data_IF_152407788964
#
_entry.id   IF_152407788964
#
_cell.length_a   1.000
_cell.length_b   1.000
_cell.length_c   1.000
_cell.angle_alpha   90.00
_cell.angle_beta   90.00
_cell.angle_gamma   90.00
#
_symmetry.space_group_name_H-M   'P 1'
#
loop_
_entity.id
_entity.type
_entity.pdbx_description
1 polymer ?
#
# COMPACT_ATOMS: atom_id res chain seq x y z
N UNK A 1 -12.90 -1.25 -14.94
CA UNK A 1 -13.56 -0.42 -14.96
C UNK A 1 -14.51 0.17 -16.22
N UNK A 2 -15.49 -0.03 -16.51
CA UNK A 2 -15.40 0.23 -18.22
C UNK A 2 -15.65 1.71 -18.67
N UNK A 3 -15.45 1.60 -20.02
CA UNK A 3 -15.63 3.18 -20.48
C UNK A 3 -16.98 3.97 -19.79
N UNK A 4 -17.79 3.32 -19.77
CA UNK A 4 -19.40 3.90 -19.39
C UNK A 4 -19.26 4.41 -18.58
N UNK A 5 -18.81 3.27 -17.14
CA UNK A 5 -18.82 3.55 -15.63
C UNK A 5 -17.62 4.66 -16.17
N UNK A 6 -16.56 4.82 -16.41
CA UNK A 6 -15.80 6.37 -16.15
C UNK A 6 -16.28 7.36 -16.53
N UNK A 7 -16.83 7.22 -17.90
CA UNK A 7 -17.68 8.74 -18.38
C UNK A 7 -18.80 9.24 -17.54
N UNK A 8 -19.74 8.09 -16.80
CA UNK A 8 -20.58 8.69 -15.72
C UNK A 8 -20.19 9.14 -14.29
N UNK A 9 -19.23 7.80 -14.03
CA UNK A 9 -18.42 8.87 -12.46
C UNK A 9 -17.75 10.02 -12.83
N UNK A 10 -17.18 10.50 -14.32
CA UNK A 10 -16.82 11.82 -14.06
C UNK A 10 -17.98 12.69 -14.54
N UNK A 11 -18.92 12.86 -15.09
CA UNK A 11 -20.02 13.59 -15.60
C UNK A 11 -21.21 13.71 -14.20
N UNK A 12 -21.02 13.05 -13.68
CA UNK A 12 -21.80 12.85 -11.71
C UNK A 12 -21.03 13.96 -10.87
N UNK A 13 -19.43 13.89 -11.16
CA UNK A 13 -18.57 15.06 -10.37
C UNK A 13 -18.68 16.09 -11.30
N UNK A 14 -18.93 16.14 -12.26
CA UNK A 14 -18.98 17.96 -12.91
C UNK A 14 -19.31 19.10 -12.49
N UNK A 15 -18.90 20.02 -12.35
CA UNK A 15 -18.94 21.24 -11.82
C UNK A 15 -18.99 22.47 -12.81
N UNK A 16 -18.62 22.10 -14.14
CA UNK A 16 -18.77 22.51 -14.70
C UNK A 16 -19.00 22.04 -16.47
N UNK A 17 -18.89 22.76 -17.81
CA UNK A 17 -19.15 21.37 -19.16
C UNK A 17 -17.57 20.94 -19.00
N UNK A 18 -17.24 19.75 -18.99
CA UNK A 18 -15.75 18.60 -18.91
C UNK A 18 -15.10 18.98 -18.17
N UNK A 19 -15.69 19.95 -17.24
CA UNK A 19 -14.47 20.35 -15.70
C UNK A 19 -15.14 19.59 -14.51
N UNK A 20 -14.36 18.92 -13.76
CA UNK A 20 -14.77 18.04 -12.60
C UNK A 20 -13.45 18.40 -11.41
N UNK A 21 -13.62 18.75 -10.52
CA UNK A 21 -13.21 18.64 -9.34
C UNK A 21 -12.25 17.75 -8.75
N UNK A 22 -10.95 17.65 -9.03
CA UNK A 22 -10.29 16.51 -8.04
C UNK A 22 -10.63 15.75 -6.73
N UNK A 23 -10.26 15.01 -6.54
CA UNK A 23 -10.64 14.39 -5.28
C UNK A 23 -10.16 14.34 -4.27
N UNK A 24 -9.09 15.10 -4.51
CA UNK A 24 -7.57 14.85 -4.13
C UNK A 24 -6.74 16.21 -3.51
N UNK A 25 -6.66 16.86 -4.57
CA UNK A 25 -6.23 18.12 -4.23
C UNK A 25 -7.68 19.21 -4.14
N UNK A 26 -8.94 19.30 -4.88
CA UNK A 26 -9.81 20.11 -5.14
C UNK A 26 -9.57 20.63 -5.78
N UNK A 27 -8.59 21.04 -7.06
CA UNK A 27 -8.59 21.42 -8.33
C UNK A 27 -9.40 21.34 -9.42
N UNK A 28 -9.53 21.94 -10.60
CA UNK A 28 -10.18 21.58 -11.79
C UNK A 28 -9.62 20.47 -12.46
N UNK A 29 -10.04 19.84 -13.00
CA UNK A 29 -9.79 18.61 -14.34
C UNK A 29 -10.72 18.91 -15.12
N UNK A 30 -10.01 19.35 -16.07
CA UNK A 30 -10.25 19.70 -17.42
C UNK A 30 -10.79 17.97 -18.30
N UNK A 31 -11.64 17.32 -18.88
CA UNK A 31 -11.67 16.24 -19.23
C UNK A 31 -10.73 15.94 -20.38
N UNK A 32 -10.78 16.82 -21.43
CA UNK A 32 -10.03 16.31 -22.44
C UNK A 32 -8.54 16.66 -22.64
N UNK A 33 -8.23 17.74 -22.05
CA UNK A 33 -7.16 18.38 -21.79
C UNK A 33 -5.88 17.98 -20.91
N UNK A 34 -6.17 17.75 -19.59
CA UNK A 34 -5.61 16.51 -18.65
C UNK A 34 -5.84 15.62 -18.41
N UNK A 35 -4.34 14.89 -18.16
CA UNK A 35 -4.92 13.31 -17.43
C UNK A 35 -5.00 12.85 -16.20
N UNK A 36 -5.93 12.34 -16.23
CA UNK A 36 -6.80 12.23 -14.85
C UNK A 36 -7.58 10.71 -15.30
N UNK A 37 -7.92 9.83 -13.96
CA UNK A 37 -8.06 8.61 -13.46
C UNK A 37 -9.09 9.02 -12.56
N UNK A 38 -9.87 7.55 -12.60
CA UNK A 38 -11.01 7.60 -11.82
C UNK A 38 -10.29 6.75 -10.54
N UNK A 39 -9.73 7.24 -9.22
CA UNK A 39 -9.57 7.37 -8.01
C UNK A 39 -10.75 7.02 -7.12
N UNK A 40 -9.98 5.58 -6.18
CA UNK A 40 -11.00 5.37 -5.42
C UNK A 40 -10.59 6.28 -3.65
N UNK A 41 -11.69 6.87 -3.20
CA UNK A 41 -11.50 7.00 -2.02
C UNK A 41 -10.77 6.92 -0.82
N UNK A 42 -11.09 5.76 -0.48
CA UNK A 42 -11.20 4.46 0.02
C UNK A 42 -10.69 3.82 -0.94
N UNK A 43 -9.51 2.96 -0.97
CA UNK A 43 -8.18 2.17 -1.32
C UNK A 43 -9.53 0.66 -1.60
N UNK A 44 -9.52 -0.24 -2.58
CA UNK A 44 -10.11 -1.02 -2.95
C UNK A 44 -8.89 -2.39 -2.14
N UNK A 45 -7.68 -2.18 -2.20
CA UNK A 45 -6.90 -3.33 -0.77
C UNK A 45 -7.47 -3.12 0.72
N UNK A 46 -7.65 -1.60 1.24
CA UNK A 46 -8.21 -1.72 2.41
C UNK A 46 -9.67 -1.39 2.40
N UNK A 47 -10.29 -2.26 1.83
CA UNK A 47 -11.77 -3.13 2.07
C UNK A 47 -12.77 -1.38 1.94
N UNK A 48 -12.44 -0.36 0.82
CA UNK A 48 -13.22 0.57 0.06
C UNK A 48 -14.15 -0.30 -0.87
N UNK A 49 -15.56 0.17 -1.06
CA UNK A 49 -16.35 -0.74 -1.76
C UNK A 49 -15.83 0.01 -3.27
N UNK A 50 -16.27 -0.93 -4.43
CA UNK A 50 -15.96 -0.68 -6.00
C UNK A 50 -17.37 0.22 -6.14
N UNK A 51 -17.39 1.10 -5.44
CA UNK A 51 -18.82 1.66 -5.79
C UNK A 51 -18.58 3.05 -6.42
N UNK A 52 -20.05 3.76 -7.22
CA UNK A 52 -19.83 5.29 -7.71
C UNK A 52 -19.54 6.10 -6.49
N UNK A 53 -20.40 5.77 -5.54
CA UNK A 53 -19.72 6.67 -4.08
C UNK A 53 -18.72 7.34 -3.60
N UNK A 54 -17.78 5.81 -3.71
CA UNK A 54 -16.57 5.61 -3.39
C UNK A 54 -15.24 6.23 -4.91
N UNK A 55 -15.96 6.35 -5.83
CA UNK A 55 -14.84 6.21 -6.87
C UNK A 55 -15.02 8.12 -7.30
N UNK A 56 -13.93 8.79 -7.70
CA UNK A 56 -14.01 10.43 -8.10
C UNK A 56 -13.07 10.81 -9.29
N UNK A 57 -13.18 11.70 -10.20
CA UNK A 57 -12.55 12.06 -11.01
C UNK A 57 -10.69 12.21 -9.87
N UNK A 58 -9.59 12.06 -10.41
CA UNK A 58 -8.54 12.91 -10.04
C UNK A 58 -7.50 12.89 -10.59
N UNK A 59 -6.23 13.79 -10.99
CA UNK A 59 -5.55 14.39 -11.41
C UNK A 59 -4.46 12.82 -11.63
N UNK A 60 -3.81 12.57 -12.73
CA UNK A 60 -2.66 11.52 -12.65
C UNK A 60 -1.59 11.64 -11.41
N UNK A 61 -1.09 12.45 -11.69
CA UNK A 61 0.00 12.71 -10.23
C UNK A 61 -0.67 12.71 -8.76
N UNK A 62 -1.65 13.27 -8.94
CA UNK A 62 -2.27 12.83 -7.11
C UNK A 62 -2.55 11.79 -6.30
N UNK A 63 -3.25 11.37 -7.79
CA UNK A 63 -3.32 9.62 -7.60
C UNK A 63 -1.87 8.72 -7.18
N UNK A 64 -1.36 8.81 -8.34
CA UNK A 64 0.41 8.27 -8.13
C UNK A 64 0.87 8.98 -6.47
N UNK A 65 0.61 10.14 -5.99
CA UNK A 65 1.25 10.10 -4.96
C UNK A 65 0.48 10.00 -3.79
N UNK A 66 -0.95 9.69 -3.78
CA UNK A 66 -1.81 8.94 -3.16
C UNK A 66 -1.35 7.70 -2.70
N UNK A 67 -1.15 6.83 -4.04
CA UNK A 67 -0.91 5.34 -4.00
C UNK A 67 0.61 5.01 -3.30
N UNK A 68 1.64 6.11 -3.66
CA UNK A 68 2.63 5.61 -3.11
C UNK A 68 2.87 6.06 -1.80
N UNK A 69 2.45 6.93 -1.11
CA UNK A 69 2.65 8.09 0.05
C UNK A 69 1.83 7.19 1.38
N UNK A 70 0.57 6.55 0.92
CA UNK A 70 -0.57 6.69 1.94
C UNK A 70 -1.05 5.42 1.84
N UNK A 71 -1.95 4.57 0.49
CA UNK A 71 -2.22 3.34 0.08
C UNK A 71 -1.33 2.17 0.52
N UNK A 72 0.20 2.16 -0.21
CA UNK A 72 0.87 1.34 -0.62
C UNK A 72 1.64 0.95 1.28
N UNK A 73 2.06 1.91 1.59
CA UNK A 73 2.28 1.10 3.37
C UNK A 73 0.86 0.81 4.21
N UNK A 74 -0.38 1.26 4.28
CA UNK A 74 -1.48 1.03 4.85
C UNK A 74 -1.74 -0.67 4.08
N UNK A 75 -2.23 -0.66 2.88
CA UNK A 75 -1.85 -2.21 2.08
C UNK A 75 -1.08 -3.07 3.13
N UNK A 76 0.21 -2.76 2.56
CA UNK A 76 1.44 -3.28 3.30
C UNK A 76 1.27 -4.26 4.75
N UNK A 77 0.59 -2.96 5.45
CA UNK A 77 -0.11 -2.97 7.31
C UNK A 77 -0.83 -4.01 7.20
N UNK A 78 -1.67 -3.84 6.51
CA UNK A 78 -3.15 -4.61 6.66
C UNK A 78 -2.75 -6.36 6.45
N UNK A 79 -2.03 -6.71 4.94
CA UNK A 79 -1.63 -7.81 4.77
C UNK A 79 -0.50 -8.40 5.59
N UNK A 80 0.23 -7.93 6.73
CA UNK A 80 1.29 -8.22 7.58
C UNK A 80 0.49 -8.29 8.79
N UNK A 81 -0.79 -8.04 9.16
CA UNK A 81 -1.62 -8.06 10.15
C UNK A 81 -2.34 -9.82 9.67
N UNK A 82 -3.22 -9.29 8.72
CA UNK A 82 -4.11 -10.48 8.04
C UNK A 82 -2.71 -12.15 7.91
N UNK A 83 -1.87 -11.95 7.83
CA UNK A 83 -0.71 -13.09 7.67
C UNK A 83 -0.38 -13.22 9.35
N UNK A 84 -0.48 -12.64 10.10
CA UNK A 84 -0.01 -12.82 11.34
C UNK A 84 -1.42 -13.38 12.07
N UNK A 85 -2.97 -12.96 11.66
CA UNK A 85 -4.10 -13.68 12.25
C UNK A 85 -4.18 -15.22 11.42
N UNK A 86 -4.20 -15.16 10.11
CA UNK A 86 -4.31 -16.50 9.73
C UNK A 86 -2.74 -17.64 10.03
N UNK A 87 -2.26 -16.67 10.78
CA UNK A 87 -0.50 -17.89 11.05
C UNK A 87 0.11 -18.52 9.81
N UNK A 88 0.42 -17.76 8.59
CA UNK A 88 0.63 -17.65 7.61
C UNK A 88 1.90 -17.08 7.52
N UNK A 89 2.16 -15.94 8.51
CA UNK A 89 3.45 -15.62 8.78
C UNK A 89 4.93 -16.43 8.75
N UNK A 90 5.32 -16.18 7.41
CA UNK A 90 6.73 -16.90 7.05
C UNK A 90 8.03 -16.79 9.06
N UNK A 91 8.21 -17.70 9.17
CA UNK A 91 9.00 -17.69 10.44
C UNK A 91 10.29 -16.35 9.79
N UNK A 92 10.68 -15.59 10.51
CA UNK A 92 11.65 -15.07 10.74
C UNK A 92 13.22 -16.02 10.14
N UNK A 93 14.07 -15.88 9.46
CA UNK A 93 14.65 -16.66 8.62
C UNK A 93 15.32 -16.38 10.29
N UNK A 94 15.79 -17.80 10.54
CA UNK A 94 16.56 -18.40 11.92
C UNK A 94 17.97 -17.70 11.99
N UNK A 95 18.83 -17.84 12.88
CA UNK A 95 20.14 -17.06 13.00
C UNK A 95 21.08 -18.11 11.98
N UNK A 96 21.79 -17.79 11.08
CA UNK A 96 22.75 -18.58 10.14
C UNK A 96 22.66 -19.76 11.03
N UNK A 97 23.22 -20.84 10.65
CA UNK A 97 23.28 -22.14 11.23
C UNK A 97 24.92 -22.10 11.65
N UNK A 98 25.03 -22.76 13.14
CA UNK A 98 26.64 -22.53 13.52
C UNK A 98 26.83 -21.63 13.88
N UNK A 99 26.41 -20.20 13.95
CA UNK A 99 26.69 -18.80 14.15
C UNK A 99 25.60 -18.56 15.42
N UNK A 100 25.91 -17.92 16.40
CA UNK A 100 25.67 -17.05 17.85
C UNK A 100 25.49 -15.67 16.63
N UNK A 101 24.60 -14.65 17.76
CA UNK A 101 24.67 -13.26 17.58
C UNK A 101 25.57 -12.05 18.64
N UNK A 102 26.59 -12.20 18.19
CA UNK A 102 27.49 -11.89 19.52
C UNK A 102 27.07 -9.95 19.88
N UNK A 103 26.44 -9.53 20.92
CA UNK A 103 25.68 -8.84 21.18
C UNK A 103 26.74 -7.38 21.63
N UNK A 104 28.35 -7.98 22.32
CA UNK A 104 29.17 -7.04 22.68
C UNK A 104 29.80 -6.27 21.12
N UNK A 105 30.02 -7.81 20.16
CA UNK A 105 30.71 -7.45 19.14
C UNK A 105 29.76 -6.62 17.85
N UNK A 106 28.45 -7.01 17.95
CA UNK A 106 27.24 -6.55 17.28
C UNK A 106 27.75 -7.15 16.07
N UNK A 107 28.15 -8.53 15.86
CA UNK A 107 28.50 -9.82 14.69
C UNK A 107 27.96 -11.00 14.95
N UNK A 108 28.08 -12.02 14.16
CA UNK A 108 27.74 -13.46 13.88
C UNK A 108 28.95 -13.91 14.38
N UNK A 109 29.16 -14.67 15.76
CA UNK A 109 30.36 -15.18 15.67
C UNK A 109 30.25 -16.67 15.78
N UNK A 110 31.13 -17.51 15.22
CA UNK A 110 30.99 -19.12 15.13
C UNK A 110 31.62 -19.34 16.53
N UNK A 111 32.93 -18.95 17.35
CA UNK A 111 33.06 -19.51 18.42
C UNK A 111 32.39 -19.22 19.48
N UNK A 112 31.22 -18.20 19.77
CA UNK A 112 30.15 -18.21 20.56
C UNK A 112 29.40 -19.35 20.48
N UNK A 113 28.97 -19.84 18.92
CA UNK A 113 28.14 -20.93 19.11
C UNK A 113 28.62 -21.93 19.36
N UNK A 114 29.55 -22.46 19.21
CA UNK A 114 30.68 -23.22 19.65
C UNK A 114 30.47 -23.34 21.47
N UNK A 115 30.87 -22.17 21.61
CA UNK A 115 31.15 -22.42 23.31
C UNK A 115 29.13 -22.58 24.11
N UNK A 116 27.97 -21.79 23.65
CA UNK A 116 27.02 -22.51 23.53
C UNK A 116 26.54 -23.55 23.65
N UNK A 117 27.01 -24.37 22.48
CA UNK A 117 26.90 -25.65 22.15
C UNK A 117 27.47 -26.67 23.33
N UNK A 118 28.65 -26.51 23.63
CA UNK A 118 29.31 -27.28 24.92
C UNK A 118 28.57 -27.30 26.17
N UNK A 119 27.45 -25.99 26.42
CA UNK A 119 27.36 -25.92 27.73
C UNK A 119 25.86 -26.46 27.93
N UNK A 120 25.67 -27.16 26.83
CA UNK A 120 23.85 -28.22 27.65
C UNK A 120 24.66 -29.49 28.26
N UNK A 121 23.64 -29.85 28.63
CA UNK A 121 24.30 -31.30 29.35
C UNK A 121 23.72 -32.43 28.68
#
# INVERSE_FOLDING_TARGET
>A
MSRQRRQHIFSENCSAHNIAPCCLCGEPIRRHEDRWIIEHKRALALLGPDLNTNCAPAHFKCGEVKTHAQDLPRIRKAKRQQARHEGTKKPARGFPAGFAYDWQLRRYSRKLAEATAAQEP
#
